data_IF_079938025032
#
_entry.id   IF_079938025032
#
_cell.length_a   1.000
_cell.length_b   1.000
_cell.length_c   1.000
_cell.angle_alpha   90.00
_cell.angle_beta   90.00
_cell.angle_gamma   90.00
#
_symmetry.space_group_name_H-M   'P 1'
#
loop_
_entity.id
_entity.type
_entity.pdbx_description
1 polymer ?
#
# COMPACT_ATOMS: atom_id res chain seq x y z
N UNK A 1 1.87 5.00 -10.58
CA UNK A 1 0.86 3.70 -10.42
C UNK A 1 -0.03 3.84 -9.29
N UNK A 2 0.24 4.95 -7.92
CA UNK A 2 -0.38 4.65 -6.70
C UNK A 2 -1.65 5.49 -6.41
N UNK A 3 -2.24 6.06 -7.84
CA UNK A 3 -3.47 6.82 -7.41
C UNK A 3 -4.64 5.69 -8.11
N UNK A 4 -4.57 5.12 -8.49
CA UNK A 4 -5.70 4.03 -9.58
C UNK A 4 -6.43 2.97 -8.61
N UNK A 5 -5.10 2.45 -7.74
CA UNK A 5 -5.91 1.48 -6.98
C UNK A 5 -6.24 2.14 -5.53
N UNK A 6 -5.37 3.13 -5.29
CA UNK A 6 -6.12 4.16 -4.16
C UNK A 6 -7.69 4.32 -4.76
N UNK A 7 -7.91 4.94 -5.19
CA UNK A 7 -9.32 5.53 -5.84
C UNK A 7 -10.61 4.46 -5.74
N UNK A 8 -9.81 3.06 -6.26
CA UNK A 8 -10.67 1.78 -6.01
C UNK A 8 -11.39 1.56 -4.68
N UNK A 9 -10.04 1.77 -3.45
CA UNK A 9 -9.81 1.52 -2.59
C UNK A 9 -10.50 2.40 -1.75
N UNK A 10 -10.74 3.81 -1.89
CA UNK A 10 -11.34 4.77 -1.05
C UNK A 10 -12.81 4.55 -1.59
N UNK A 11 -13.03 4.40 -2.80
CA UNK A 11 -14.53 4.16 -2.99
C UNK A 11 -15.64 2.74 -2.59
N UNK A 12 -14.27 1.71 -2.33
CA UNK A 12 -14.85 0.79 -1.77
C UNK A 12 -15.07 1.30 -0.20
N UNK A 13 -14.79 2.17 0.46
CA UNK A 13 -15.21 2.56 1.75
C UNK A 13 -14.16 1.71 2.73
N UNK A 14 -12.89 1.68 1.98
CA UNK A 14 -11.81 1.72 3.16
C UNK A 14 -10.49 2.30 3.77
N UNK A 15 -10.25 1.78 4.55
CA UNK A 15 -8.81 2.86 5.53
C UNK A 15 -7.36 2.39 4.61
N UNK A 16 -6.46 2.63 4.12
CA UNK A 16 -5.53 2.79 3.45
C UNK A 16 -3.99 2.76 3.80
N UNK A 17 -3.38 2.32 3.73
CA UNK A 17 -2.19 2.72 3.88
C UNK A 17 -1.44 2.71 2.57
N UNK A 18 -0.67 3.54 2.17
CA UNK A 18 0.12 3.96 0.66
C UNK A 18 1.26 3.82 1.02
N UNK A 19 2.42 3.28 0.22
CA UNK A 19 3.72 2.83 0.77
C UNK A 19 4.55 3.60 -0.70
N UNK A 20 4.38 4.71 -1.10
CA UNK A 20 5.39 5.14 -2.54
C UNK A 20 6.41 4.54 -3.21
N UNK A 21 7.17 4.56 -4.12
CA UNK A 21 8.02 3.71 -4.02
C UNK A 21 9.59 5.07 -3.82
N UNK A 22 10.33 4.20 -3.39
CA UNK A 22 11.72 5.14 -3.02
C UNK A 22 12.52 5.70 -4.12
N UNK A 23 12.63 5.11 -4.81
CA UNK A 23 12.82 5.09 -6.22
C UNK A 23 12.89 6.68 -7.09
N UNK A 24 11.37 7.37 -6.56
CA UNK A 24 11.02 8.41 -7.10
C UNK A 24 10.72 9.31 -5.80
N UNK A 25 11.44 9.80 -5.62
CA UNK A 25 11.17 10.94 -4.28
C UNK A 25 10.70 12.13 -4.91
N UNK A 26 10.62 12.48 -5.39
CA UNK A 26 9.91 13.82 -6.05
C UNK A 26 8.32 13.64 -6.49
N UNK A 27 7.66 12.30 -6.45
CA UNK A 27 6.91 11.70 -6.51
C UNK A 27 6.07 11.55 -5.04
N UNK A 28 6.75 10.62 -4.60
CA UNK A 28 7.08 10.16 -3.14
C UNK A 28 6.36 11.54 -2.22
N UNK A 29 7.36 12.32 -1.88
CA UNK A 29 6.94 13.36 -1.39
C UNK A 29 5.92 14.36 -1.49
N UNK A 30 5.45 14.56 -2.68
CA UNK A 30 4.53 15.44 -3.35
C UNK A 30 3.26 14.55 -2.86
N UNK A 31 3.59 12.81 -2.96
CA UNK A 31 2.38 12.61 -2.50
C UNK A 31 2.18 12.30 -0.77
N UNK A 32 3.06 12.29 0.06
CA UNK A 32 2.88 12.48 1.42
C UNK A 32 2.67 13.70 1.67
N UNK A 33 2.72 15.17 1.30
CA UNK A 33 2.83 16.35 1.62
C UNK A 33 0.81 16.59 0.68
N UNK A 34 0.82 16.29 -0.15
CA UNK A 34 -0.40 16.79 -0.82
C UNK A 34 -1.44 15.55 -0.22
N UNK A 35 -1.45 14.45 -0.27
CA UNK A 35 -2.53 13.91 0.21
C UNK A 35 -3.59 13.84 1.41
N UNK A 36 -2.54 14.56 2.70
CA UNK A 36 -2.88 14.72 4.08
C UNK A 36 -3.71 16.51 3.93
N UNK A 37 -3.71 16.98 2.70
CA UNK A 37 -4.85 17.98 2.34
C UNK A 37 -6.16 18.06 1.99
N UNK A 38 -6.16 16.86 1.49
CA UNK A 38 -7.55 16.55 0.49
C UNK A 38 -8.07 15.77 1.60
N UNK A 39 -7.56 14.63 1.71
CA UNK A 39 -7.98 12.94 2.69
C UNK A 39 -7.74 12.92 4.03
N UNK A 40 -8.97 12.39 5.06
CA UNK A 40 -9.15 11.46 6.37
C UNK A 40 -7.32 11.29 6.61
N UNK A 41 -6.36 11.91 6.93
CA UNK A 41 -5.50 11.44 7.83
C UNK A 41 -5.67 10.10 8.76
N UNK A 42 -6.94 9.40 8.99
CA UNK A 42 -6.61 8.63 10.27
C UNK A 42 -7.40 7.79 9.08
N UNK A 43 -7.79 7.55 8.25
CA UNK A 43 -8.28 6.59 7.09
C UNK A 43 -7.18 6.57 5.99
N UNK A 44 -6.70 7.37 5.64
CA UNK A 44 -5.56 7.31 4.59
C UNK A 44 -4.22 7.47 4.87
N UNK A 45 -3.20 6.63 5.04
CA UNK A 45 -1.79 7.14 5.61
C UNK A 45 -0.96 7.28 4.48
N UNK A 46 0.23 8.18 4.19
CA UNK A 46 1.06 7.65 3.63
C UNK A 46 2.11 7.90 4.07
N UNK A 47 3.36 6.74 3.81
CA UNK A 47 4.25 6.31 4.37
C UNK A 47 5.53 6.06 3.56
N UNK A 48 6.59 7.28 4.23
CA UNK A 48 7.83 7.09 2.70
C UNK A 48 8.95 5.79 3.43
N UNK A 49 9.86 5.53 2.56
CA UNK A 49 10.68 4.61 3.11
C UNK A 49 10.99 3.37 1.94
N UNK A 50 12.13 2.91 2.20
CA UNK A 50 12.51 1.76 1.68
C UNK A 50 12.42 0.55 1.56
N UNK A 51 12.88 -0.73 1.62
CA UNK A 51 12.82 -1.97 2.17
C UNK A 51 12.63 -2.16 3.24
N UNK A 52 12.97 -1.31 4.11
CA UNK A 52 13.06 -1.52 5.84
C UNK A 52 11.84 -1.30 6.11
N UNK A 53 10.98 -0.41 5.51
CA UNK A 53 9.39 -0.16 6.01
C UNK A 53 8.62 -0.49 5.45
N UNK A 54 9.07 -1.21 4.08
CA UNK A 54 7.75 -2.32 3.48
C UNK A 54 8.01 -3.26 4.40
N UNK A 55 8.98 -3.57 5.08
CA UNK A 55 9.02 -4.95 5.78
C UNK A 55 8.50 -5.04 7.19
N UNK A 56 8.21 -3.72 7.85
CA UNK A 56 7.72 -3.33 9.11
C UNK A 56 6.27 -3.38 8.67
N UNK A 57 6.10 -2.25 7.68
CA UNK A 57 4.15 -2.57 6.89
C UNK A 57 3.77 -3.52 7.32
N UNK A 58 4.04 -4.72 6.12
CA UNK A 58 3.93 -6.58 5.99
C UNK A 58 4.03 -7.12 7.23
N UNK A 59 4.59 -6.88 8.42
CA UNK A 59 4.47 -7.61 9.82
C UNK A 59 3.02 -6.93 10.18
N UNK A 60 2.48 -6.59 9.88
CA UNK A 60 1.10 -5.81 10.28
C UNK A 60 -0.03 -6.89 9.38
N UNK A 61 -1.08 -6.81 10.32
CA UNK A 61 -1.88 -8.13 9.99
C UNK A 61 -3.22 -6.84 8.96
N UNK A 62 -2.86 -7.12 7.81
CA UNK A 62 -3.69 -6.88 6.52
C UNK A 62 -5.29 -7.64 5.97
N UNK A 63 -6.14 -7.06 5.82
CA UNK A 63 -6.60 -7.99 5.07
C UNK A 63 -6.88 -7.85 3.61
N UNK A 64 -6.47 -6.98 2.97
CA UNK A 64 -5.69 -6.99 1.48
C UNK A 64 -3.91 -6.51 1.50
N UNK A 65 -3.82 -6.59 0.31
CA UNK A 65 -2.59 -6.07 0.36
C UNK A 65 -2.34 -6.17 -1.75
N UNK A 66 -2.08 -5.00 -1.74
CA UNK A 66 -2.10 -4.73 -3.60
C UNK A 66 -0.59 -4.15 -3.63
N UNK A 67 0.22 -5.00 -4.66
CA UNK A 67 2.12 -4.59 -4.89
C UNK A 67 2.04 -4.60 -5.78
N UNK A 68 2.65 -3.39 -6.67
CA UNK A 68 3.46 -3.30 -7.92
C UNK A 68 4.51 -3.11 -8.63
N UNK A 69 5.01 -3.82 -8.87
CA UNK A 69 6.90 -4.17 -8.43
C UNK A 69 7.45 -5.41 -8.67
N UNK A 70 8.40 -5.31 -8.57
CA UNK A 70 9.61 -6.71 -8.31
C UNK A 70 9.70 -6.44 -6.32
N UNK A 71 9.90 -7.24 -6.00
CA UNK A 71 10.80 -7.60 -5.23
C UNK A 71 12.09 -7.44 -4.81
N UNK A 72 13.04 -6.75 -4.98
CA UNK A 72 14.96 -6.88 -4.57
C UNK A 72 14.87 -7.33 -3.21
N UNK A 73 14.25 -7.63 -2.66
CA UNK A 73 14.37 -7.93 -1.39
C UNK A 73 13.77 -9.70 -1.31
N UNK A 74 14.76 -10.45 -0.14
CA UNK A 74 14.15 -12.12 -0.29
C UNK A 74 13.02 -11.97 0.64
N UNK A 75 11.92 -12.65 0.10
CA UNK A 75 10.34 -12.54 0.96
C UNK A 75 10.40 -13.13 2.06
N UNK A 76 9.89 -12.54 3.84
CA UNK A 76 10.11 -13.49 4.80
C UNK A 76 9.66 -14.80 4.50
N UNK A 77 9.95 -16.26 5.12
CA UNK A 77 9.12 -17.02 4.72
C UNK A 77 7.19 -16.87 5.54
N UNK A 78 7.33 -16.25 6.77
CA UNK A 78 5.82 -15.59 7.37
C UNK A 78 5.14 -14.96 6.46
N UNK A 79 6.03 -14.02 5.43
CA UNK A 79 5.09 -13.25 4.49
C UNK A 79 4.30 -13.96 3.48
N UNK A 80 4.94 -14.98 3.21
CA UNK A 80 4.40 -15.87 1.98
C UNK A 80 3.07 -16.58 2.06
N UNK A 81 2.38 -16.79 3.51
CA UNK A 81 1.44 -17.32 3.76
C UNK A 81 0.02 -15.84 3.85
N UNK A 82 0.48 -14.76 4.13
CA UNK A 82 0.09 -13.79 4.40
C UNK A 82 -0.30 -13.23 3.13
N UNK A 83 0.66 -13.38 1.94
CA UNK A 83 0.23 -12.95 0.33
C UNK A 83 -0.09 -14.37 -0.15
N UNK A 84 -1.64 -14.69 -0.22
CA UNK A 84 -2.56 -15.25 -1.14
C UNK A 84 -2.59 -14.01 -2.42
N UNK A 85 -2.15 -14.36 -3.70
CA UNK A 85 -2.21 -13.52 -4.58
C UNK A 85 -3.27 -14.56 -5.38
N UNK A 86 -4.40 -13.57 -4.89
CA UNK A 86 -6.23 -13.63 -5.18
C UNK A 86 -5.92 -13.19 -6.83
N UNK A 87 -6.32 -13.42 -8.24
CA UNK A 87 -6.48 -12.61 -9.09
C UNK A 87 -7.70 -12.12 -8.79
N UNK A 88 -7.90 -10.82 -9.62
CA UNK A 88 -8.95 -9.55 -9.68
C UNK A 88 -10.66 -10.72 -9.53
N UNK A 89 -10.50 -11.01 -8.44
CA UNK A 89 -12.29 -10.98 -8.25
C UNK A 89 -12.60 -9.97 -7.47
N UNK A 90 -13.74 -9.00 -7.87
CA UNK A 90 -14.32 -8.49 -6.95
C UNK A 90 -15.60 -9.49 -6.08
N UNK A 91 -15.09 -9.33 -4.86
CA UNK A 91 -15.82 -9.56 -3.77
C UNK A 91 -15.54 -9.84 -2.62
N UNK A 92 -15.15 -8.70 -1.65
CA UNK A 92 -14.95 -8.44 -0.25
C UNK A 92 -14.62 -7.03 0.00
N UNK A 93 -15.40 -6.91 0.89
CA UNK A 93 -15.28 -5.53 1.45
C UNK A 93 -13.58 -5.78 2.52
N UNK A 94 -13.42 -4.50 2.79
CA UNK A 94 -11.64 -4.13 3.54
C UNK A 94 -10.18 -3.93 2.87
N UNK A 95 -9.43 -2.90 2.43
CA UNK A 95 -8.24 -2.40 1.93
C UNK A 95 -6.82 -2.74 2.53
N UNK A 96 -6.13 -3.26 2.28
CA UNK A 96 -5.08 -2.47 1.02
C UNK A 96 -3.97 -2.20 1.55
N UNK A 97 -2.97 -2.48 1.90
CA UNK A 97 -1.61 -2.06 1.61
C UNK A 97 -1.01 -1.67 0.39
N UNK A 98 -1.19 -0.34 0.05
CA UNK A 98 -0.18 -0.19 -1.67
C UNK A 98 1.19 0.28 -1.50
N UNK A 99 1.36 -1.19 -1.91
CA UNK A 99 3.11 -0.58 -2.54
C UNK A 99 3.71 -0.41 -3.89
N UNK A 100 3.89 0.66 -3.65
CA UNK A 100 5.05 0.76 -5.34
C UNK A 100 6.24 0.31 -5.40
#
# INVERSE_FOLDING_TARGET
LALDPLIGAISAGNVVVIKPSDQAPACSSFLANTLPQYLDTNAIKVIEGGGDVCEQILLHKWDKIFFTGIFSFEFPEKLKSVFKFEPFGLNSTTINALTA
#
